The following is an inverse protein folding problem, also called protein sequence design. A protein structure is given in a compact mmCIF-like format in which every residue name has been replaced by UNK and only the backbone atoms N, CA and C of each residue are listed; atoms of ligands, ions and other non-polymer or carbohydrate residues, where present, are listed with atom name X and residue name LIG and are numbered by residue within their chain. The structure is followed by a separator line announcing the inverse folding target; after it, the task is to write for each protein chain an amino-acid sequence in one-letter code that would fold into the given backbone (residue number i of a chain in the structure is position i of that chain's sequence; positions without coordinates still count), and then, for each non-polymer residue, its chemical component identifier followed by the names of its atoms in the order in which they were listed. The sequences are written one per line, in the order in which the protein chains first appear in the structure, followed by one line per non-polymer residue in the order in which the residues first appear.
data_IF_535682605410
#
_entry.id   IF_535682605410
#
_cell.length_a   1.000
_cell.length_b   1.000
_cell.length_c   1.000
_cell.angle_alpha   90.00
_cell.angle_beta   90.00
_cell.angle_gamma   90.00
#
_symmetry.space_group_name_H-M   'P 1'
#
loop_
_entity.id
_entity.type
_entity.pdbx_description
1 polymer ?
#
# COMPACT_ATOMS: atom_id res chain seq x y z
N UNK A 1 90.63 -18.39 -7.96
CA UNK A 1 89.19 -18.08 -8.31
C UNK A 1 88.66 -18.05 -7.49
N UNK A 2 87.45 -17.03 -7.64
CA UNK A 2 86.73 -16.58 -6.82
C UNK A 2 85.24 -16.53 -7.76
N UNK A 3 84.74 -17.55 -7.53
CA UNK A 3 83.42 -17.61 -7.75
C UNK A 3 82.35 -16.97 -7.30
N UNK A 4 82.26 -15.74 -7.91
CA UNK A 4 80.95 -14.89 -7.23
C UNK A 4 79.54 -15.81 -8.13
N UNK A 5 78.41 -16.10 -7.09
CA UNK A 5 77.59 -16.41 -7.41
C UNK A 5 76.10 -15.22 -7.59
N UNK A 6 76.24 -15.15 -9.17
CA UNK A 6 74.94 -13.68 -9.08
C UNK A 6 73.79 -14.29 -9.61
N UNK A 7 73.33 -14.41 -8.37
CA UNK A 7 71.72 -14.41 -8.30
C UNK A 7 70.99 -13.39 -8.97
N UNK A 8 70.49 -13.31 -10.07
CA UNK A 8 69.40 -12.32 -10.43
C UNK A 8 67.91 -12.68 -10.12
N UNK A 9 67.41 -11.91 -8.91
CA UNK A 9 65.97 -12.42 -8.74
C UNK A 9 65.47 -11.78 -9.64
N UNK A 10 64.45 -12.68 -10.74
CA UNK A 10 63.32 -12.46 -11.58
C UNK A 10 62.25 -11.51 -10.60
N UNK A 11 61.67 -11.15 -11.11
CA UNK A 11 60.63 -10.12 -10.25
C UNK A 11 59.54 -11.33 -9.73
N UNK A 12 59.45 -10.98 -8.69
CA UNK A 12 59.01 -11.71 -7.43
C UNK A 12 57.71 -12.09 -7.80
N UNK A 13 57.63 -13.63 -7.87
CA UNK A 13 56.02 -13.57 -8.53
C UNK A 13 55.16 -13.55 -7.06
N UNK A 14 54.81 -12.59 -6.86
CA UNK A 14 54.23 -12.16 -5.32
C UNK A 14 52.73 -12.69 -5.40
N UNK A 15 51.91 -13.06 -4.61
CA UNK A 15 50.70 -13.51 -4.50
C UNK A 15 49.63 -13.17 -5.34
N UNK A 16 48.73 -13.91 -5.53
CA UNK A 16 47.76 -13.48 -6.89
C UNK A 16 46.41 -13.51 -6.67
N UNK A 17 45.87 -12.21 -6.12
CA UNK A 17 44.44 -11.89 -5.68
C UNK A 17 43.61 -11.71 -7.00
N UNK A 18 42.20 -12.26 -6.36
CA UNK A 18 40.92 -12.50 -7.26
C UNK A 18 40.00 -11.05 -6.64
N UNK A 19 39.04 -10.90 -7.69
CA UNK A 19 37.68 -9.79 -6.57
C UNK A 19 36.36 -10.71 -7.44
N UNK A 20 35.88 -10.84 -6.57
CA UNK A 20 34.38 -11.25 -6.66
C UNK A 20 32.63 -10.13 -5.84
N UNK A 21 32.21 -9.35 -6.50
CA UNK A 21 32.16 -9.27 -7.90
C UNK A 21 33.20 -8.03 -8.29
N UNK A 22 33.00 -7.91 -9.92
CA UNK A 22 34.18 -6.81 -10.14
C UNK A 22 33.39 -5.43 -10.51
N UNK A 23 32.22 -5.83 -10.31
CA UNK A 23 31.30 -4.54 -10.73
C UNK A 23 30.36 -4.49 -9.44
N UNK A 24 30.01 -3.43 -8.94
CA UNK A 24 29.32 -3.41 -7.18
C UNK A 24 28.48 -1.91 -7.61
N UNK A 25 27.27 -2.04 -7.66
CA UNK A 25 26.04 -1.50 -7.58
C UNK A 25 25.67 -1.15 -6.50
N UNK A 26 25.69 -0.28 -6.03
CA UNK A 26 25.10 0.05 -4.46
C UNK A 26 23.85 1.60 -4.62
N UNK A 27 22.95 1.55 -3.85
CA UNK A 27 21.94 2.59 -3.27
C UNK A 27 22.82 3.34 -2.14
N UNK A 28 22.99 4.25 -2.52
CA UNK A 28 22.98 5.33 -1.50
C UNK A 28 22.48 5.24 0.00
N UNK A 29 24.08 4.59 0.73
CA UNK A 29 23.86 4.43 2.59
C UNK A 29 23.69 3.10 2.39
N UNK A 30 23.93 2.35 1.64
CA UNK A 30 24.08 0.72 1.72
C UNK A 30 25.21 0.49 1.95
N UNK A 31 25.23 -0.59 1.87
CA UNK A 31 26.84 -1.60 2.09
C UNK A 31 27.17 -3.14 1.05
N UNK A 32 28.09 -2.30 -0.29
CA UNK A 32 28.40 -3.63 -0.93
C UNK A 32 29.43 -4.29 -0.46
N UNK A 33 29.32 -5.69 -0.92
CA UNK A 33 30.72 -6.15 -0.31
C UNK A 33 31.59 -6.67 -1.46
N UNK A 34 32.74 -6.89 -1.18
CA UNK A 34 33.75 -7.16 -2.21
C UNK A 34 34.60 -8.66 -1.94
N UNK A 35 34.50 -10.02 -2.25
CA UNK A 35 35.07 -10.74 -1.81
C UNK A 35 36.52 -10.95 -2.13
N UNK A 36 37.69 -10.73 -1.23
CA UNK A 36 39.04 -10.81 -2.36
C UNK A 36 39.55 -12.16 -2.00
N UNK A 37 40.03 -12.68 -3.29
CA UNK A 37 40.93 -14.36 -2.91
C UNK A 37 42.23 -14.65 -3.06
N UNK A 38 42.83 -14.57 -2.20
CA UNK A 38 44.18 -14.88 -2.92
C UNK A 38 44.70 -16.56 -2.92
N UNK A 39 44.87 -16.68 -4.50
CA UNK A 39 44.73 -17.47 -5.52
C UNK A 39 45.60 -18.87 -4.75
N UNK A 40 44.90 -19.73 -4.79
CA UNK A 40 45.00 -21.50 -4.43
C UNK A 40 46.71 -21.75 -5.41
N UNK A 41 46.82 -21.32 -6.03
CA UNK A 41 47.96 -21.33 -7.22
C UNK A 41 49.09 -20.00 -6.70
N UNK A 42 48.86 -18.81 -5.74
CA UNK A 42 50.01 -18.41 -5.13
C UNK A 42 51.06 -18.93 -4.34
N UNK A 43 52.18 -18.28 -4.53
CA UNK A 43 53.44 -19.23 -4.12
C UNK A 43 53.57 -18.60 -2.78
N UNK A 44 52.85 -17.47 -1.89
CA UNK A 44 53.02 -16.69 -0.87
C UNK A 44 51.82 -16.49 -0.29
N UNK A 45 51.49 -16.05 1.27
CA UNK A 45 50.17 -15.16 1.63
C UNK A 45 50.12 -13.91 0.78
N UNK A 46 49.02 -13.35 0.70
CA UNK A 46 48.67 -12.06 0.25
C UNK A 46 48.78 -10.84 1.76
N UNK A 47 49.73 -9.84 1.56
CA UNK A 47 50.24 -8.99 2.75
C UNK A 47 49.25 -7.55 2.74
N UNK A 48 48.68 -6.96 3.82
CA UNK A 48 48.12 -5.72 3.88
C UNK A 48 47.03 -5.12 2.94
N UNK A 49 46.57 -6.33 2.52
CA UNK A 49 45.25 -5.71 1.01
C UNK A 49 44.38 -4.90 1.48
N UNK A 50 44.78 -4.05 0.73
CA UNK A 50 43.49 -2.82 0.63
C UNK A 50 43.12 -2.35 -0.52
N UNK A 51 41.93 -1.96 0.32
CA UNK A 51 41.11 -0.70 -1.22
C UNK A 51 41.79 0.75 -1.17
N UNK A 52 42.33 0.96 -2.76
CA UNK A 52 42.94 2.77 -2.69
C UNK A 52 41.48 3.18 -3.56
N UNK A 53 40.82 3.82 -1.98
CA UNK A 53 39.82 5.11 -2.90
C UNK A 53 40.59 5.83 -3.36
N UNK A 54 40.12 6.62 -5.15
CA UNK A 54 40.43 7.82 -5.73
C UNK A 54 39.95 8.97 -4.81
N UNK A 55 40.81 10.28 -4.79
CA UNK A 55 41.00 11.47 -3.16
C UNK A 55 39.95 12.02 -4.10
N UNK A 56 38.62 12.61 -3.20
CA UNK A 56 37.48 13.18 -3.83
C UNK A 56 36.39 12.17 -3.83
N UNK A 57 36.57 11.07 -3.86
CA UNK A 57 35.39 10.19 -4.07
C UNK A 57 34.83 10.27 -2.94
N UNK A 58 33.37 10.18 -3.06
CA UNK A 58 32.50 10.07 -1.45
C UNK A 58 32.38 8.99 -1.03
N UNK A 59 32.82 7.63 -1.96
CA UNK A 59 33.06 5.90 -1.81
C UNK A 59 34.02 6.26 0.20
N UNK A 60 33.68 5.02 0.75
CA UNK A 60 34.43 4.72 1.72
C UNK A 60 34.55 2.99 2.37
N UNK A 61 35.28 2.56 2.83
CA UNK A 61 35.17 1.28 2.71
C UNK A 61 34.88 1.57 4.55
N UNK A 62 33.68 0.63 4.61
CA UNK A 62 33.58 0.79 6.09
C UNK A 62 33.78 -0.47 7.24
N UNK A 63 34.36 -1.29 6.28
CA UNK A 63 35.26 -2.44 6.78
C UNK A 63 35.81 -3.47 6.23
N UNK A 64 36.75 -4.52 6.67
CA UNK A 64 37.60 -5.01 6.18
C UNK A 64 37.83 -6.42 6.77
N UNK A 65 37.56 -7.38 6.30
CA UNK A 65 38.27 -8.61 7.18
C UNK A 65 39.88 -9.01 6.41
N UNK A 66 40.33 -8.34 6.03
CA UNK A 66 41.60 -8.84 5.34
C UNK A 66 42.76 -9.16 6.20
N UNK A 67 42.66 -8.51 7.27
CA UNK A 67 43.83 -8.26 8.50
C UNK A 67 45.11 -8.08 7.50
N UNK A 68 46.24 -8.28 8.25
CA UNK A 68 47.30 -8.20 7.52
C UNK A 68 47.98 -9.20 6.72
N UNK A 69 47.50 -10.27 6.76
CA UNK A 69 47.83 -11.36 5.64
C UNK A 69 46.75 -12.35 5.45
N UNK A 70 46.58 -12.88 4.33
CA UNK A 70 45.61 -13.62 3.67
C UNK A 70 46.49 -14.87 2.95
N UNK A 71 45.52 -15.75 4.24
CA UNK A 71 46.93 -16.94 3.76
C UNK A 71 46.16 -17.67 2.13
N UNK A 72 47.16 -18.52 1.42
CA UNK A 72 46.94 -19.24 0.11
C UNK A 72 45.62 -19.84 0.26
N UNK A 73 44.82 -19.55 -0.83
CA UNK A 73 43.65 -20.28 -1.15
C UNK A 73 42.53 -19.64 -0.13
N UNK A 74 42.79 -18.37 0.59
CA UNK A 74 41.50 -17.85 1.49
C UNK A 74 41.12 -16.44 1.18
N UNK A 75 39.60 -16.26 1.63
CA UNK A 75 39.43 -15.16 0.91
C UNK A 75 38.98 -14.39 2.21
N UNK A 76 39.02 -12.68 1.88
CA UNK A 76 38.26 -12.16 2.82
C UNK A 76 37.42 -10.95 2.25
N UNK A 77 36.96 -10.21 2.94
CA UNK A 77 35.61 -9.03 2.32
C UNK A 77 36.04 -8.07 2.94
N UNK A 78 36.11 -6.98 1.35
CA UNK A 78 35.86 -5.68 2.28
C UNK A 78 34.22 -5.02 1.70
N UNK A 79 34.21 -3.64 2.60
CA UNK A 79 32.83 -3.65 2.54
C UNK A 79 32.72 -1.87 2.22
N UNK A 80 31.98 -1.60 0.82
CA UNK A 80 31.85 -0.40 0.37
C UNK A 80 30.50 0.36 0.82
N UNK A 81 30.83 1.84 0.70
CA UNK A 81 29.24 2.65 1.37
C UNK A 81 29.53 3.83 0.94
N UNK A 82 28.44 4.70 0.73
CA UNK A 82 28.82 6.30 -0.16
C UNK A 82 27.24 6.72 0.62
N UNK A 83 27.56 8.20 0.74
CA UNK A 83 26.28 8.74 1.77
C UNK A 83 25.59 9.62 0.43
N UNK A 84 26.27 9.75 -1.29
CA UNK A 84 25.71 10.00 -2.07
C UNK A 84 25.74 9.54 -3.48
N UNK A 85 24.70 9.91 -4.08
CA UNK A 85 25.11 8.94 -5.53
C UNK A 85 26.61 9.61 -6.32
N UNK A 86 27.63 8.53 -6.72
CA UNK A 86 28.76 8.45 -7.30
C UNK A 86 29.23 7.30 -8.31
N UNK A 87 29.70 8.03 -9.37
CA UNK A 87 30.56 6.91 -10.34
C UNK A 87 29.80 6.90 -11.57
N UNK A 88 30.28 6.04 -12.56
CA UNK A 88 31.08 5.05 -12.10
C UNK A 88 32.33 4.88 -11.77
N UNK A 89 33.24 4.33 -10.47
CA UNK A 89 34.60 4.81 -9.65
C UNK A 89 35.18 3.38 -9.65
N UNK A 90 36.70 3.32 -10.53
CA UNK A 90 37.52 2.46 -10.62
C UNK A 90 38.03 2.75 -9.13
N UNK A 91 38.36 1.40 -8.32
CA UNK A 91 38.71 1.43 -7.02
C UNK A 91 40.12 0.15 -7.55
N UNK A 92 41.21 0.53 -6.94
CA UNK A 92 42.16 -0.42 -7.22
C UNK A 92 42.56 -1.40 -5.43
N UNK A 93 42.31 -2.32 -5.90
CA UNK A 93 42.86 -3.32 -4.52
C UNK A 93 43.99 -3.88 -4.97
N UNK A 94 44.90 -3.61 -3.99
CA UNK A 94 46.49 -4.52 -3.92
C UNK A 94 47.09 -4.71 -2.32
N UNK A 95 47.69 -5.56 -2.40
CA UNK A 95 48.60 -5.70 -1.04
C UNK A 95 49.81 -5.22 -1.70
N UNK A 96 50.66 -5.45 -0.36
CA UNK A 96 52.12 -4.76 -0.53
C UNK A 96 52.91 -5.89 -1.77
N UNK A 97 52.75 -7.35 -2.09
CA UNK A 97 53.08 -8.37 -2.40
C UNK A 97 52.23 -8.97 -3.67
N UNK A 98 51.13 -8.42 -4.06
CA UNK A 98 50.08 -8.76 -4.88
C UNK A 98 50.23 -8.15 -6.26
N UNK A 99 49.68 -8.69 -6.96
CA UNK A 99 48.63 -8.00 -8.34
C UNK A 99 47.79 -6.79 -7.80
N UNK A 100 47.75 -5.94 -9.07
CA UNK A 100 46.30 -4.37 -8.66
C UNK A 100 45.24 -5.48 -9.29
N UNK A 101 44.15 -5.41 -8.49
CA UNK A 101 42.59 -6.02 -9.72
C UNK A 101 41.65 -4.14 -8.86
N UNK A 102 40.96 -4.10 -10.49
CA UNK A 102 39.97 -3.38 -10.47
C UNK A 102 38.51 -3.83 -10.20
N UNK A 103 37.86 -2.74 -9.36
CA UNK A 103 36.42 -3.10 -9.17
C UNK A 103 35.95 -1.44 -9.33
N UNK A 104 34.84 -1.71 -10.41
CA UNK A 104 33.87 -0.47 -10.80
C UNK A 104 32.40 -0.71 -9.84
N UNK A 105 32.61 0.46 -8.74
CA UNK A 105 31.55 0.70 -7.37
C UNK A 105 30.92 2.20 -8.37
N UNK A 106 29.65 2.00 -8.45
CA UNK A 106 28.58 3.12 -8.61
C UNK A 106 27.23 2.83 -7.69
N UNK A 107 27.38 4.42 -7.44
CA UNK A 107 26.19 4.82 -5.88
C UNK A 107 25.06 5.30 -6.55
N UNK A 108 23.98 5.24 -6.65
CA UNK A 108 22.91 5.50 -6.98
C UNK A 108 21.65 5.69 -5.99
N UNK A 109 20.42 6.69 -6.49
CA UNK A 109 19.47 6.44 -5.70
C UNK A 109 18.58 5.38 -5.55
N UNK A 110 17.87 5.07 -4.68
CA UNK A 110 17.12 4.11 -5.09
C UNK A 110 15.86 5.05 -5.67
N UNK A 111 15.17 4.08 -6.75
CA UNK A 111 14.03 4.51 -7.48
C UNK A 111 12.84 4.84 -6.79
N UNK A 112 12.09 5.52 -6.52
CA UNK A 112 10.44 6.04 -6.12
C UNK A 112 9.39 5.57 -6.88
N UNK A 113 8.33 5.13 -6.37
CA UNK A 113 7.35 4.35 -7.09
C UNK A 113 6.10 5.38 -6.38
N UNK A 114 5.01 5.45 -6.96
CA UNK A 114 4.26 6.12 -6.73
C UNK A 114 2.57 5.34 -7.61
N UNK A 115 1.55 5.34 -6.75
CA UNK A 115 0.21 5.11 -7.23
C UNK A 115 -1.22 6.26 -7.81
N UNK A 116 -0.62 5.66 -9.39
CA UNK A 116 -1.40 6.81 -9.75
C UNK A 116 -2.85 6.99 -10.56
N UNK A 117 -3.58 5.33 -11.10
CA UNK A 117 -4.31 5.04 -11.15
C UNK A 117 -5.43 4.36 -10.52
N UNK A 118 -6.59 4.08 -9.90
CA UNK A 118 -7.49 5.06 -9.94
C UNK A 118 -7.44 6.27 -9.15
N UNK A 119 -8.65 6.97 -9.03
CA UNK A 119 -8.39 8.00 -8.15
C UNK A 119 -9.20 6.98 -6.67
N UNK A 120 -8.93 7.70 -5.49
CA UNK A 120 -8.85 6.94 -4.55
C UNK A 120 -10.68 6.60 -4.16
N UNK A 121 -11.58 7.38 -5.05
CA UNK A 121 -12.48 6.88 -4.98
C UNK A 121 -13.07 5.57 -5.87
N UNK A 122 -12.26 4.91 -7.14
CA UNK A 122 -12.76 4.02 -7.73
C UNK A 122 -11.68 2.48 -7.41
N UNK A 123 -11.06 2.96 -6.46
CA UNK A 123 -10.32 1.94 -5.81
C UNK A 123 -11.07 0.74 -4.97
N UNK A 124 -12.01 0.00 -5.50
CA UNK A 124 -12.94 -0.86 -5.06
C UNK A 124 -12.56 -1.88 -5.26
N UNK A 125 -12.45 -3.54 -4.60
CA UNK A 125 -12.47 -4.88 -5.07
C UNK A 125 -14.23 -5.32 -4.71
N UNK A 126 -14.05 -5.94 -6.30
CA UNK A 126 -15.46 -6.96 -6.12
C UNK A 126 -15.57 -8.03 -5.75
N UNK A 127 -16.00 -8.37 -4.39
CA UNK A 127 -15.83 -9.67 -3.82
C UNK A 127 -16.20 -10.74 -4.67
N UNK A 128 -15.81 -11.97 -4.96
CA UNK A 128 -16.23 -12.99 -5.70
C UNK A 128 -16.25 -12.50 -7.68
N UNK A 129 -15.89 -10.87 -7.64
CA UNK A 129 -15.65 -10.32 -8.96
C UNK A 129 -15.01 -11.21 -10.18
N UNK A 130 -15.14 -11.29 -11.16
CA UNK A 130 -14.01 -11.38 -12.42
C UNK A 130 -13.34 -10.30 -12.66
N UNK A 131 -13.46 -9.14 -12.47
CA UNK A 131 -12.55 -8.10 -12.86
C UNK A 131 -12.13 -7.83 -11.64
N UNK A 132 -10.49 -8.02 -11.40
CA UNK A 132 -9.66 -6.87 -10.54
C UNK A 132 -9.60 -5.60 -10.26
N UNK A 133 -9.48 -5.19 -9.18
CA UNK A 133 -9.03 -3.78 -9.52
C UNK A 133 -7.79 -3.47 -9.90
N UNK A 134 -7.46 -3.03 -10.62
CA UNK A 134 -5.89 -3.10 -11.19
C UNK A 134 -5.52 -1.33 -10.78
N UNK A 135 -4.60 -1.47 -10.22
CA UNK A 135 -3.86 -0.35 -9.35
C UNK A 135 -2.76 0.26 -10.30
N UNK A 136 -2.35 1.19 -11.24
CA UNK A 136 -1.60 1.65 -11.79
C UNK A 136 -0.35 2.33 -10.61
N UNK A 137 1.03 1.39 -11.17
CA UNK A 137 1.68 1.82 -10.32
C UNK A 137 2.95 2.17 -11.02
N UNK A 138 3.66 3.48 -10.78
CA UNK A 138 4.57 3.75 -11.78
C UNK A 138 5.54 4.26 -10.84
N UNK A 139 6.96 4.14 -11.69
CA UNK A 139 8.01 4.50 -11.62
C UNK A 139 8.48 5.96 -11.76
N UNK A 140 8.29 6.29 -10.53
CA UNK A 140 8.65 7.85 -11.13
C UNK A 140 9.54 8.21 -12.15
N UNK A 141 9.59 8.97 -13.02
CA UNK A 141 10.74 9.81 -13.91
C UNK A 141 12.07 9.94 -13.61
N UNK A 142 12.03 10.42 -12.62
CA UNK A 142 13.41 10.86 -11.90
C UNK A 142 13.74 9.76 -11.15
N UNK A 143 13.38 8.62 -11.37
CA UNK A 143 14.28 7.51 -10.89
C UNK A 143 15.58 7.08 -11.63
N UNK A 144 16.56 6.61 -10.99
CA UNK A 144 17.82 6.32 -11.69
C UNK A 144 18.10 5.24 -12.37
N UNK A 145 16.97 4.24 -11.91
CA UNK A 145 17.21 2.43 -12.53
C UNK A 145 15.68 2.12 -12.35
N UNK A 146 15.78 0.98 -12.64
CA UNK A 146 14.19 0.31 -12.40
C UNK A 146 14.29 0.31 -10.86
N UNK A 147 12.72 -0.03 -10.78
CA UNK A 147 12.07 -0.27 -9.87
C UNK A 147 11.82 -1.97 -10.25
N UNK A 148 11.84 -2.76 -8.70
CA UNK A 148 12.14 -4.11 -9.05
C UNK A 148 11.16 -4.79 -8.28
N UNK A 149 10.80 -5.91 -8.11
CA UNK A 149 9.64 -6.54 -7.82
C UNK A 149 8.45 -6.00 -7.26
N UNK A 150 7.64 -5.09 -7.58
CA UNK A 150 6.64 -4.12 -6.65
C UNK A 150 5.74 -4.82 -6.68
N UNK A 151 4.79 -5.45 -5.19
CA UNK A 151 4.01 -6.14 -4.93
C UNK A 151 3.32 -5.33 -3.91
N UNK A 152 2.38 -5.49 -3.15
CA UNK A 152 1.59 -5.37 -1.96
C UNK A 152 2.67 -6.00 -1.18
N UNK A 153 3.26 -5.32 -0.07
CA UNK A 153 4.02 -5.47 0.61
C UNK A 153 3.94 -5.32 2.34
N UNK A 154 2.66 -4.59 2.76
CA UNK A 154 1.77 -5.40 3.30
C UNK A 154 -0.10 -5.20 3.17
N UNK A 155 -0.70 -5.76 4.43
CA UNK A 155 -2.30 -6.15 3.68
C UNK A 155 -2.74 -6.85 4.97
N UNK A 156 -1.98 -6.38 6.29
CA UNK A 156 -2.70 -7.21 7.53
C UNK A 156 -4.06 -7.13 7.73
N UNK A 157 -4.58 -5.93 7.25
CA UNK A 157 -6.41 -6.02 7.56
C UNK A 157 -7.45 -6.63 7.25
N UNK A 158 -7.17 -7.07 5.54
CA UNK A 158 -7.00 -7.68 4.50
C UNK A 158 -6.32 -8.72 4.24
N UNK A 159 -5.93 -10.21 4.95
CA UNK A 159 -5.08 -10.91 5.01
C UNK A 159 -5.28 -11.79 3.40
N UNK A 160 -6.78 -12.07 3.32
CA UNK A 160 -6.84 -12.84 2.06
C UNK A 160 -6.88 -11.91 0.78
N UNK A 161 -6.70 -10.88 0.63
CA UNK A 161 -6.58 -10.28 -0.51
C UNK A 161 -5.50 -10.87 -1.61
N UNK A 162 -5.75 -11.35 -2.58
CA UNK A 162 -4.65 -11.80 -3.47
C UNK A 162 -4.59 -10.94 -4.48
N UNK A 163 -2.84 -10.72 -5.07
CA UNK A 163 -2.41 -10.12 -5.59
C UNK A 163 -1.60 -10.64 -6.66
N UNK A 164 -1.77 -10.04 -8.15
CA UNK A 164 -1.21 -10.23 -9.21
C UNK A 164 -0.37 -9.30 -9.52
N UNK A 165 1.16 -9.09 -9.43
CA UNK A 165 2.13 -8.25 -9.50
C UNK A 165 3.12 -8.36 -10.75
N UNK A 166 2.52 -9.95 -11.41
CA UNK A 166 3.17 -10.30 -12.59
C UNK A 166 3.78 -9.28 -13.47
N UNK A 167 3.43 -8.38 -13.56
CA UNK A 167 3.21 -7.02 -14.70
C UNK A 167 4.56 -6.00 -13.61
N UNK A 168 4.75 -6.16 -12.63
CA UNK A 168 5.80 -5.42 -11.82
C UNK A 168 6.64 -6.09 -11.23
N UNK A 169 7.12 -6.65 -12.04
CA UNK A 169 8.48 -7.66 -11.81
C UNK A 169 9.89 -6.37 -11.77
N UNK A 170 10.12 -5.57 -13.13
CA UNK A 170 10.91 -4.68 -13.32
C UNK A 170 10.25 -3.68 -14.24
N UNK A 171 10.22 -2.59 -13.34
CA UNK A 171 9.96 -1.37 -13.94
C UNK A 171 10.72 -0.28 -14.38
N UNK A 172 10.85 -0.04 -15.73
CA UNK A 172 11.92 1.36 -16.03
C UNK A 172 11.33 3.20 -15.52
N UNK A 173 12.38 3.63 -15.35
CA UNK A 173 11.96 4.97 -14.98
C UNK A 173 10.79 6.06 -15.67
N UNK A 174 9.74 6.17 -15.28
CA UNK A 174 8.55 6.60 -16.00
C UNK A 174 7.77 5.57 -16.84
N UNK A 175 7.81 4.79 -16.36
CA UNK A 175 6.94 3.48 -16.77
C UNK A 175 5.94 3.48 -16.15
N UNK A 176 4.69 2.59 -16.24
CA UNK A 176 3.61 2.51 -15.18
C UNK A 176 3.81 0.17 -15.56
N UNK A 177 2.77 -0.29 -14.23
CA UNK A 177 2.04 -1.78 -14.73
C UNK A 177 0.81 -1.44 -13.89
N UNK A 178 0.25 -2.30 -13.99
CA UNK A 178 -1.07 -2.89 -13.51
C UNK A 178 -0.53 -3.94 -12.17
N UNK A 179 -0.98 -3.39 -10.94
CA UNK A 179 -0.84 -4.38 -10.00
C UNK A 179 -2.59 -5.03 -9.95
N UNK A 180 -2.63 -6.51 -10.20
CA UNK A 180 -3.79 -6.38 -10.05
C UNK A 180 -4.36 -7.10 -8.67
N UNK A 181 -5.47 -6.93 -8.04
CA UNK A 181 -5.87 -7.11 -6.93
C UNK A 181 -7.39 -7.57 -6.93
N UNK A 182 -7.56 -8.87 -6.51
CA UNK A 182 -8.89 -10.06 -6.43
C UNK A 182 -8.85 -9.82 -4.64
N UNK A 183 -10.39 -10.80 -4.07
CA UNK A 183 -10.71 -11.25 -2.76
C UNK A 183 -12.01 -11.96 -3.21
N UNK A 184 -11.90 -12.97 -2.30
CA UNK A 184 -13.13 -13.83 -1.94
C UNK A 184 -13.68 -13.81 -0.57
N UNK A 185 -13.02 -12.71 0.29
CA UNK A 185 -13.48 -12.13 1.30
C UNK A 185 -13.71 -10.91 1.60
N UNK A 186 -14.98 -10.48 2.21
CA UNK A 186 -15.29 -9.00 2.00
C UNK A 186 -14.51 -8.76 3.36
N UNK A 187 -14.09 -7.45 3.13
CA UNK A 187 -13.53 -6.91 4.28
C UNK A 187 -13.93 -5.35 4.49
N UNK A 188 -14.03 -4.91 6.04
CA UNK A 188 -14.12 -3.23 5.44
C UNK A 188 -12.60 -2.66 4.88
N UNK A 189 -12.90 -0.96 4.66
CA UNK A 189 -11.84 -1.03 3.60
C UNK A 189 -10.72 -0.55 4.52
N UNK A 190 -9.86 -1.13 3.93
CA UNK A 190 -8.50 -1.67 4.86
C UNK A 190 -7.25 -0.77 3.69
N UNK A 191 -6.14 -0.51 4.65
CA UNK A 191 -4.80 0.36 3.84
C UNK A 191 -4.28 -0.93 3.56
N UNK A 192 -3.69 -0.87 2.17
CA UNK A 192 -2.52 -1.56 1.63
C UNK A 192 -1.40 -0.50 1.45
N UNK A 193 0.06 -1.34 1.85
CA UNK A 193 1.41 -1.06 1.48
C UNK A 193 1.95 -1.49 0.09
N UNK A 194 2.42 -0.61 -0.92
CA UNK A 194 3.12 -1.15 -1.96
C UNK A 194 4.56 -0.89 -1.60
N UNK A 195 5.16 -1.79 -2.13
CA UNK A 195 6.42 -1.36 -2.06
C UNK A 195 7.39 -2.33 -3.37
N UNK A 196 8.83 -2.09 -3.71
CA UNK A 196 9.51 -2.86 -4.35
C UNK A 196 11.06 -3.75 -3.49
N UNK A 197 11.58 -4.46 -3.96
CA UNK A 197 12.84 -5.15 -3.48
C UNK A 197 13.57 -3.66 -3.24
N UNK A 198 13.53 -2.89 -4.08
CA UNK A 198 14.87 -2.14 -4.06
C UNK A 198 14.34 -0.50 -4.07
N UNK A 199 12.80 -0.38 -3.46
CA UNK A 199 12.30 1.35 -4.02
C UNK A 199 12.72 1.87 -2.53
N UNK A 200 12.70 3.29 -2.40
CA UNK A 200 12.89 4.02 -1.33
C UNK A 200 11.66 4.41 -1.02
N UNK A 201 10.89 4.32 -1.21
CA UNK A 201 9.22 4.33 -0.51
C UNK A 201 8.00 3.48 -0.31
N UNK A 202 7.78 3.83 0.17
CA UNK A 202 6.42 2.57 0.01
C UNK A 202 4.87 2.88 0.35
N UNK A 203 4.49 3.21 -0.73
CA UNK A 203 3.23 4.37 -1.35
C UNK A 203 2.02 3.72 -0.17
N UNK A 204 1.16 4.05 0.26
CA UNK A 204 -0.02 3.55 0.85
C UNK A 204 -1.68 4.32 -0.41
N UNK A 205 -2.55 3.07 -0.16
CA UNK A 205 -3.34 3.20 -0.68
C UNK A 205 -4.55 2.74 0.39
N UNK A 206 -5.56 3.61 0.56
CA UNK A 206 -7.06 2.81 1.05
C UNK A 206 -7.38 2.13 0.11
N UNK A 207 -8.28 0.94 -0.10
CA UNK A 207 -8.95 0.22 -0.52
C UNK A 207 -10.53 -0.22 -0.21
N UNK A 208 -11.45 -0.43 -0.56
CA UNK A 208 -12.77 -0.74 -0.63
C UNK A 208 -13.29 -1.60 -1.04
N UNK A 209 -14.53 -2.36 -0.32
CA UNK A 209 -14.99 -3.66 -1.22
C UNK A 209 -16.22 -3.59 -1.52
N UNK A 210 -16.64 -3.85 -2.44
CA UNK A 210 -17.97 -4.01 -3.16
C UNK A 210 -18.64 -5.74 -2.59
N UNK A 211 -19.22 -6.04 -2.02
CA UNK A 211 -19.97 -7.23 -1.48
C UNK A 211 -21.65 -7.30 -1.75
N UNK A 212 -22.22 -7.91 -2.40
CA UNK A 212 -23.92 -8.71 -2.17
C UNK A 212 -24.31 -7.02 -2.35
N UNK A 213 -24.34 -6.25 -3.05
CA UNK A 213 -24.85 -5.52 -3.81
C UNK A 213 -24.04 -4.07 -3.63
N UNK A 214 -23.38 -4.03 -2.09
CA UNK A 214 -23.05 -2.49 -1.35
C UNK A 214 -21.65 -2.46 -1.26
N UNK A 215 -21.35 -1.26 -1.27
CA UNK A 215 -19.94 -1.12 -0.71
C UNK A 215 -19.90 -1.49 1.45
N UNK A 216 -18.73 -2.71 1.55
CA UNK A 216 -18.59 -3.05 3.03
C UNK A 216 -18.07 -1.60 3.65
N UNK A 217 -18.91 -1.37 4.70
CA UNK A 217 -18.66 -0.01 5.99
C UNK A 217 -18.39 -1.24 7.27
N UNK A 218 -18.66 -2.22 7.84
CA UNK A 218 -18.71 -2.79 8.66
C UNK A 218 -18.27 -4.31 8.44
N UNK A 219 -17.31 -4.80 8.89
CA UNK A 219 -17.04 -6.52 8.91
C UNK A 219 -16.33 -7.31 10.05
N UNK A 220 -16.64 -8.06 10.66
CA UNK A 220 -16.39 -8.96 11.77
C UNK A 220 -16.33 -10.21 12.07
N UNK A 221 -15.22 -11.17 11.20
CA UNK A 221 -15.36 -12.69 11.47
C UNK A 221 -16.37 -13.65 10.06
N UNK A 222 -16.53 -12.89 9.11
CA UNK A 222 -17.69 -13.20 7.76
C UNK A 222 -18.46 -12.72 8.29
N UNK A 223 -19.32 -11.65 9.01
CA UNK A 223 -20.44 -11.41 9.49
C UNK A 223 -19.75 -9.72 9.39
N UNK A 224 -20.96 -9.06 8.36
CA UNK A 224 -20.75 -7.04 7.97
C UNK A 224 -21.53 -6.62 7.82
N UNK A 225 -21.78 -5.41 7.53
CA UNK A 225 -22.81 -4.53 6.75
C UNK A 225 -22.43 -3.68 5.77
N UNK A 226 -23.63 -3.82 4.89
CA UNK A 226 -22.98 -3.08 3.12
C UNK A 226 -23.76 -2.10 2.77
N UNK A 227 -23.66 -1.09 2.46
CA UNK A 227 -24.27 0.06 1.95
C UNK A 227 -24.67 0.24 0.12
N UNK A 228 -25.75 0.20 -0.18
CA UNK A 228 -26.15 0.87 -1.69
C UNK A 228 -24.78 1.32 -2.42
N UNK A 229 -24.82 1.15 -3.41
CA UNK A 229 -23.81 2.54 -4.26
C UNK A 229 -24.67 3.49 -4.58
N UNK A 230 -24.08 4.69 -5.11
CA UNK A 230 -24.81 5.83 -5.69
C UNK A 230 -25.24 5.97 -6.60
N UNK A 231 -24.96 4.65 -7.34
CA UNK A 231 -26.39 4.57 -8.84
C UNK A 231 -27.01 4.11 -8.25
N UNK A 232 -27.67 3.82 -6.98
CA UNK A 232 -28.95 2.83 -6.52
C UNK A 232 -29.52 3.78 -5.41
N UNK A 233 -29.39 4.92 -5.02
CA UNK A 233 -29.77 6.11 -4.70
C UNK A 233 -31.12 6.53 -4.75
N UNK A 234 -31.65 6.85 -3.94
CA UNK A 234 -33.28 7.23 -3.74
C UNK A 234 -33.36 8.68 -3.33
N UNK A 235 -34.52 9.39 -3.61
CA UNK A 235 -35.01 10.52 -2.64
C UNK A 235 -36.22 9.85 -2.38
N UNK A 236 -36.90 10.13 -1.19
CA UNK A 236 -37.89 10.01 -0.90
C UNK A 236 -38.30 10.69 0.98
N UNK A 237 -39.31 10.93 1.41
CA UNK A 237 -39.50 11.70 2.52
C UNK A 237 -39.36 10.64 3.67
N UNK A 238 -39.35 10.60 5.06
CA UNK A 238 -39.27 9.84 5.96
C UNK A 238 -40.18 9.10 5.81
N UNK A 239 -41.49 9.83 6.31
CA UNK A 239 -42.68 10.29 6.64
C UNK A 239 -43.61 10.68 5.39
N UNK A 240 -44.45 10.78 4.64
CA UNK A 240 -45.46 11.44 4.48
C UNK A 240 -46.81 12.67 5.20
N UNK A 241 -46.19 11.51 6.76
CA UNK A 241 -47.62 12.18 8.09
C UNK A 241 -47.11 12.49 9.05
N UNK A 242 -46.72 13.20 10.08
CA UNK A 242 -46.32 13.58 10.85
C UNK A 242 -47.12 12.40 11.72
N UNK A 243 -46.17 11.35 12.31
CA UNK A 243 -46.53 10.65 13.15
C UNK A 243 -45.54 10.37 14.19
N UNK A 244 -45.80 9.61 15.25
CA UNK A 244 -44.90 9.09 16.50
C UNK A 244 -44.83 7.62 16.64
N UNK A 245 -43.64 7.01 15.62
CA UNK A 245 -44.13 5.57 15.53
C UNK A 245 -42.98 4.85 16.80
N UNK A 246 -43.89 4.52 17.40
CA UNK A 246 -43.54 3.72 18.40
C UNK A 246 -42.56 2.54 18.26
N UNK A 247 -41.07 2.50 18.69
CA UNK A 247 -40.36 2.17 18.38
C UNK A 247 -39.05 1.79 17.49
N UNK A 248 -39.89 3.16 16.67
CA UNK A 248 -38.30 3.32 15.54
C UNK A 248 -37.56 4.59 15.82
N UNK A 249 -37.04 4.76 17.46
CA UNK A 249 -36.07 5.70 18.17
C UNK A 249 -34.85 5.11 18.20
N UNK A 250 -34.46 3.53 18.13
CA UNK A 250 -33.19 3.35 18.08
C UNK A 250 -32.04 3.93 17.38
N UNK A 251 -31.26 4.46 18.13
CA UNK A 251 -30.23 4.57 17.62
C UNK A 251 -28.95 3.91 16.30
N UNK A 252 -29.03 2.60 16.72
CA UNK A 252 -28.16 1.43 16.37
C UNK A 252 -28.96 0.45 15.74
N UNK A 253 -30.20 0.46 15.47
CA UNK A 253 -30.51 -0.88 15.14
C UNK A 253 -31.67 -0.20 13.99
N UNK A 254 -31.24 -0.41 12.92
CA UNK A 254 -31.79 0.41 11.51
C UNK A 254 -32.87 -0.71 11.19
N UNK A 255 -32.87 -2.08 11.22
CA UNK A 255 -33.28 -3.11 10.98
C UNK A 255 -34.78 -2.94 11.76
N UNK A 256 -34.62 -3.22 13.07
CA UNK A 256 -36.19 -3.27 14.23
C UNK A 256 -36.79 -1.94 13.75
N UNK A 257 -36.04 -0.18 13.59
CA UNK A 257 -36.54 0.91 13.52
C UNK A 257 -37.40 0.66 11.82
N UNK A 258 -37.02 0.17 10.62
CA UNK A 258 -37.14 -0.09 9.42
C UNK A 258 -38.81 -0.75 9.56
N UNK A 259 -38.59 -2.09 10.16
CA UNK A 259 -39.97 -2.75 10.28
C UNK A 259 -41.16 -2.45 11.15
N UNK A 260 -40.83 -1.67 12.26
CA UNK A 260 -41.96 -0.88 12.84
C UNK A 260 -42.67 0.68 11.76
N UNK A 261 -41.42 0.93 11.20
CA UNK A 261 -41.98 2.29 10.18
C UNK A 261 -43.00 1.56 9.25
N UNK A 262 -42.23 0.80 8.32
CA UNK A 262 -42.83 -0.19 7.50
C UNK A 262 -44.33 -0.79 7.44
N UNK A 263 -44.03 -1.09 8.79
CA UNK A 263 -46.03 -1.56 9.24
C UNK A 263 -46.74 -0.02 9.78
N UNK A 264 -46.38 0.49 10.04
CA UNK A 264 -46.76 1.79 9.92
C UNK A 264 -47.99 2.93 9.53
N UNK A 265 -49.15 2.98 9.69
CA UNK A 265 -50.17 3.70 8.90
C UNK A 265 -49.51 5.26 8.05
N UNK A 266 -48.45 5.48 8.81
CA UNK A 266 -47.57 6.44 8.32
C UNK A 266 -46.81 6.05 7.37
N UNK A 267 -46.62 5.20 6.71
CA UNK A 267 -45.82 4.23 6.04
C UNK A 267 -46.91 4.03 4.78
N UNK A 268 -47.44 2.71 5.69
CA UNK A 268 -48.34 2.00 5.34
C UNK A 268 -49.25 2.59 4.09
N UNK A 269 -50.03 3.94 4.29
CA UNK A 269 -50.65 4.22 3.91
C UNK A 269 -50.24 5.51 2.88
N UNK A 270 -49.17 5.69 2.68
CA UNK A 270 -48.05 6.11 1.47
C UNK A 270 -47.00 5.75 1.15
N UNK A 271 -46.45 4.24 0.46
CA UNK A 271 -45.45 3.70 0.68
C UNK A 271 -44.73 4.59 -0.49
N UNK A 272 -45.32 5.13 -1.60
CA UNK A 272 -43.89 6.08 -2.17
C UNK A 272 -43.77 6.99 -1.54
N UNK A 273 -43.87 7.74 -0.23
CA UNK A 273 -43.35 8.89 -0.12
C UNK A 273 -42.44 8.39 1.61
N UNK A 274 -42.18 7.15 1.82
CA UNK A 274 -41.86 6.25 2.88
C UNK A 274 -40.42 5.71 2.45
N UNK A 275 -39.56 6.33 3.18
CA UNK A 275 -37.90 6.01 3.03
C UNK A 275 -37.69 4.57 3.26
N UNK A 276 -38.19 3.84 4.46
CA UNK A 276 -38.43 3.26 4.65
C UNK A 276 -39.00 1.33 4.10
N UNK A 277 -39.83 2.10 3.42
CA UNK A 277 -40.49 1.24 2.77
C UNK A 277 -39.52 1.23 1.22
N UNK A 278 -38.93 2.18 0.79
CA UNK A 278 -38.08 2.10 -0.32
C UNK A 278 -37.04 0.96 -0.24
N UNK A 279 -36.24 0.96 1.12
CA UNK A 279 -35.23 0.38 1.23
C UNK A 279 -35.64 -1.19 0.91
N UNK A 280 -37.01 -1.72 1.76
CA UNK A 280 -37.98 -2.63 1.56
C UNK A 280 -38.14 -3.38 0.22
N UNK A 281 -38.25 -2.28 -0.34
CA UNK A 281 -38.91 -2.15 -2.24
C UNK A 281 -37.52 -2.81 -2.37
N UNK A 282 -36.22 -3.00 -2.08
CA UNK A 282 -34.94 -3.75 -3.00
C UNK A 282 -35.07 -4.95 -3.06
N UNK A 283 -35.21 -5.67 -1.47
CA UNK A 283 -35.41 -6.53 -0.79
C UNK A 283 -35.53 -6.56 0.79
N UNK A 284 -36.48 -7.83 0.98
CA UNK A 284 -36.40 -8.12 2.64
C UNK A 284 -35.34 -7.69 3.51
N UNK A 285 -34.12 -7.94 3.29
CA UNK A 285 -33.01 -7.78 3.82
C UNK A 285 -32.19 -6.14 4.20
N UNK A 286 -32.83 -5.32 3.23
CA UNK A 286 -32.60 -4.32 2.95
C UNK A 286 -33.60 -2.91 3.81
N UNK A 287 -32.30 -2.81 4.18
CA UNK A 287 -33.25 -1.48 5.58
C UNK A 287 -32.58 -0.22 5.80
N UNK A 288 -33.13 0.90 6.34
CA UNK A 288 -32.69 2.27 6.48
C UNK A 288 -32.12 2.49 7.37
N UNK A 289 -30.49 2.73 7.61
CA UNK A 289 -29.87 2.67 8.73
C UNK A 289 -30.13 3.28 9.91
N UNK A 290 -30.05 3.62 11.00
CA UNK A 290 -30.13 3.66 12.38
C UNK A 290 -28.46 5.25 12.21
N UNK A 291 -28.76 6.23 12.92
CA UNK A 291 -28.33 7.24 13.00
C UNK A 291 -26.55 6.55 13.11
N UNK A 292 -26.42 5.83 14.06
CA UNK A 292 -25.27 5.02 14.75
C UNK A 292 -24.30 4.43 13.57
N UNK A 293 -25.33 3.69 12.52
CA UNK A 293 -24.78 3.15 11.15
C UNK A 293 -24.31 4.07 10.43
N UNK A 294 -25.25 5.04 10.31
CA UNK A 294 -24.44 6.01 9.30
C UNK A 294 -23.24 7.06 9.89
N UNK A 295 -22.75 6.86 11.03
CA UNK A 295 -21.96 7.27 11.66
C UNK A 295 -20.86 6.31 11.37
N UNK A 296 -21.07 5.15 11.31
CA UNK A 296 -20.46 4.08 11.00
C UNK A 296 -19.47 3.88 9.20
N UNK A 297 -20.65 4.05 8.80
CA UNK A 297 -20.70 4.47 6.91
C UNK A 297 -19.68 5.51 6.92
N UNK A 298 -19.60 6.99 7.27
CA UNK A 298 -18.78 7.86 7.80
C UNK A 298 -17.58 7.51 7.89
N UNK A 299 -17.10 6.95 9.09
CA UNK A 299 -16.03 6.65 9.19
C UNK A 299 -15.30 5.66 8.55
N UNK A 300 -16.15 4.35 8.09
CA UNK A 300 -15.16 3.51 7.00
C UNK A 300 -14.87 4.63 5.69
N UNK A 301 -16.20 5.05 4.83
CA UNK A 301 -16.27 5.27 3.76
C UNK A 301 -15.86 6.59 3.18
N UNK A 302 -15.73 7.78 4.58
CA UNK A 302 -15.68 8.80 4.13
C UNK A 302 -14.63 9.41 5.36
N UNK A 303 -13.83 8.99 5.92
CA UNK A 303 -12.98 8.97 7.07
C UNK A 303 -11.87 10.11 6.41
N UNK A 304 -11.82 10.72 5.54
CA UNK A 304 -11.13 11.85 5.03
C UNK A 304 -11.73 13.33 5.15
N UNK A 305 -13.33 13.02 6.02
CA UNK A 305 -13.73 14.48 6.24
C UNK A 305 -13.73 15.35 4.94
N UNK A 306 -13.93 15.30 3.71
CA UNK A 306 -13.51 15.88 2.50
C UNK A 306 -14.44 15.62 1.49
N UNK A 307 -14.35 16.57 0.57
CA UNK A 307 -15.39 16.16 -0.90
C UNK A 307 -14.39 15.82 -1.68
N UNK A 308 -14.48 15.47 -2.82
CA UNK A 308 -15.06 13.73 -2.69
C UNK A 308 -14.36 12.73 -1.56
N UNK A 309 -15.70 11.92 -0.77
CA UNK A 309 -15.24 10.90 0.08
C UNK A 309 -14.17 9.96 -0.12
N UNK A 310 -13.89 9.32 0.57
CA UNK A 310 -13.19 8.24 0.25
C UNK A 310 -13.45 7.09 -0.66
N UNK A 311 -15.00 7.05 -0.33
CA UNK A 311 -15.79 5.63 -1.23
C UNK A 311 -17.17 6.33 -1.08
N UNK A 312 -17.56 5.50 -2.27
CA UNK A 312 -19.33 5.91 -2.68
C UNK A 312 -19.80 6.83 -2.80
N UNK A 313 -18.97 7.80 -2.97
CA UNK A 313 -19.43 9.08 -4.13
C UNK A 313 -20.63 10.14 -2.81
N UNK A 314 -20.37 10.00 -1.67
CA UNK A 314 -21.84 10.62 -0.79
C UNK A 314 -21.13 12.18 -0.71
N UNK A 315 -22.52 12.53 -1.05
CA UNK A 315 -22.93 14.61 -0.91
C UNK A 315 -23.81 15.12 -0.43
N UNK A 316 -24.66 14.60 0.60
CA UNK A 316 -25.65 15.14 0.65
C UNK A 316 -26.08 14.99 2.20
N UNK A 317 -27.13 14.75 2.42
CA UNK A 317 -28.00 14.74 3.98
C UNK A 317 -28.82 13.24 3.49
N UNK A 318 -28.55 12.47 4.11
CA UNK A 318 -28.60 11.03 4.15
C UNK A 318 -30.11 10.59 5.40
N UNK A 319 -31.56 10.10 5.06
CA UNK A 319 -31.99 10.01 6.19
C UNK A 319 -31.75 8.80 7.31
N UNK A 320 -31.91 8.85 8.03
CA UNK A 320 -31.48 7.85 8.99
C UNK A 320 -33.54 7.34 9.62
N UNK A 321 -33.17 5.61 10.08
CA UNK A 321 -34.64 5.32 10.13
C UNK A 321 -34.71 5.45 11.66
N UNK A 322 -33.40 6.20 12.34
CA UNK A 322 -33.93 6.96 13.75
C UNK A 322 -34.83 7.96 13.87
N UNK A 323 -36.23 7.90 14.89
CA UNK A 323 -37.17 9.29 14.82
C UNK A 323 -36.48 9.78 15.89
N UNK A 324 -36.63 11.21 15.96
CA UNK A 324 -36.50 12.00 17.09
C UNK A 324 -38.04 12.52 17.27
N UNK A 325 -39.35 12.49 17.11
CA UNK A 325 -40.15 13.31 17.97
C UNK A 325 -41.38 12.82 16.11
N UNK A 326 -42.83 13.46 16.99
CA UNK A 326 -43.69 13.37 15.57
C UNK A 326 -43.35 14.12 14.05
N UNK A 327 -42.12 15.23 14.31
CA UNK A 327 -42.39 16.21 13.53
C UNK A 327 -40.95 15.78 12.70
N UNK A 328 -39.77 15.30 13.77
CA UNK A 328 -38.53 15.40 13.36
C UNK A 328 -37.87 13.79 12.92
N UNK A 329 -37.02 13.64 12.10
CA UNK A 329 -36.15 12.32 12.20
C UNK A 329 -34.97 12.53 11.83
N UNK A 330 -33.82 12.13 12.04
CA UNK A 330 -32.81 11.66 12.02
C UNK A 330 -31.92 11.79 10.92
N UNK A 331 -31.03 12.43 10.20
CA UNK A 331 -30.30 12.49 9.45
C UNK A 331 -28.54 12.68 9.37
N UNK A 332 -27.83 12.11 8.53
CA UNK A 332 -26.51 12.42 8.51
C UNK A 332 -26.30 13.23 7.40
N UNK A 333 -25.14 13.91 7.52
CA UNK A 333 -24.54 14.99 5.92
C UNK A 333 -22.98 14.24 5.80
N UNK A 334 -22.89 14.32 4.58
CA UNK A 334 -21.25 14.00 4.05
C UNK A 334 -21.22 15.23 3.65
N UNK A 335 -19.34 15.41 3.76
CA UNK A 335 -18.53 14.61 4.68
C UNK A 335 -18.35 14.89 5.97
N UNK A 336 -19.03 16.05 6.63
CA UNK A 336 -19.53 16.56 7.82
C UNK A 336 -19.29 14.85 9.10
N UNK A 337 -20.33 14.09 8.66
CA UNK A 337 -20.41 12.95 9.53
C UNK A 337 -21.73 13.53 10.79
N UNK A 338 -21.45 13.57 12.13
CA UNK A 338 -22.71 13.66 12.56
C UNK A 338 -22.31 14.69 13.52
N UNK A 339 -23.43 15.71 13.68
CA UNK A 339 -23.09 17.36 14.31
C UNK A 339 -24.08 17.36 15.37
N UNK A 340 -24.31 17.69 16.60
CA UNK A 340 -25.58 18.59 17.79
C UNK A 340 -26.23 18.57 16.21
N UNK A 341 -27.31 18.43 16.72
CA UNK A 341 -28.94 19.18 15.79
C UNK A 341 -29.13 18.46 14.42
N UNK A 342 -28.67 17.14 14.36
CA UNK A 342 -28.99 16.37 13.02
C UNK A 342 -30.10 15.88 12.76
N UNK A 343 -31.53 16.50 12.85
CA UNK A 343 -33.00 16.25 12.94
C UNK A 343 -33.57 17.33 11.84
N UNK A 344 -34.15 16.64 10.91
CA UNK A 344 -34.88 17.20 9.94
C UNK A 344 -36.23 17.05 9.44
N UNK A 345 -37.39 17.73 9.00
CA UNK A 345 -38.93 17.68 9.00
C UNK A 345 -39.47 16.14 8.09
N UNK A 346 -39.98 15.08 8.81
CA UNK A 346 -40.08 14.33 8.60
C UNK A 346 -40.85 13.83 6.77
N UNK A 347 -41.36 15.14 6.68
CA UNK A 347 -41.97 15.09 5.07
C UNK A 347 -41.39 15.97 4.03
N UNK A 348 -40.03 16.08 4.50
CA UNK A 348 -39.02 17.03 3.62
C UNK A 348 -38.30 15.71 2.89
N UNK A 349 -37.67 16.16 1.16
CA UNK A 349 -37.27 14.75 0.34
C UNK A 349 -35.26 14.77 0.84
N UNK A 350 -34.84 13.72 1.55
CA UNK A 350 -33.71 13.69 1.21
C UNK A 350 -33.26 12.55 0.70
N UNK A 351 -32.12 12.43 0.66
CA UNK A 351 -31.29 10.91 0.49
C UNK A 351 -31.62 9.86 0.90
N UNK A 352 -32.16 9.11 0.50
CA UNK A 352 -31.68 7.46 0.88
C UNK A 352 -30.87 6.32 0.46
N UNK A 353 -29.92 6.04 1.46
CA UNK A 353 -29.37 4.82 1.05
C UNK A 353 -29.30 3.84 2.05
N UNK A 354 -29.89 2.48 1.53
CA UNK A 354 -30.40 1.34 2.42
C UNK A 354 -29.17 0.44 2.77
N UNK A 355 -29.23 0.05 3.71
CA UNK A 355 -27.82 -0.81 4.11
C UNK A 355 -28.47 -2.61 4.85
N UNK A 356 -27.52 -3.51 4.30
CA UNK A 356 -28.21 -5.26 4.76
C UNK A 356 -27.22 -5.69 5.55
N UNK A 357 -27.45 -6.35 6.32
CA UNK A 357 -26.50 -7.10 7.04
C UNK A 357 -25.69 -8.58 5.99
N UNK A 358 -24.87 -9.02 6.30
CA UNK A 358 -24.45 -10.18 5.36
C UNK A 358 -23.56 -11.22 6.37
#
# INVERSE_FOLDING_TARGET
MTNSLNITRGPAAGAVITVNPTSLNLFTGKIGLVTITNSVTSPEPAYNVSASIPSGSNISVQSTTCGTSLAIGASCIISFTAPVPVGPTNIAINGTNTNTVNITVTVTNQPQISITNPVQQSRVVTVFGMTPLSLEITNNAGSPVNAQAITVSNKADCPNLSVDDSACSSLAPGASCLLELTSNTPYAPCMITVSGSNTANSPQSLIAFFHLGGLVFQESNGNGKVIIDSAQQINSQWTSLFSDIAGATSLDDGVANTAVIVSDPACSGDTANCAAQKCQDISPEWYLPAINEWSAVHNALCSNNAFPCNFGNFSFWYWSSSQFDTTFAWFLGFPLGVHNNTVFNKNSNLTVRCARAF
#
